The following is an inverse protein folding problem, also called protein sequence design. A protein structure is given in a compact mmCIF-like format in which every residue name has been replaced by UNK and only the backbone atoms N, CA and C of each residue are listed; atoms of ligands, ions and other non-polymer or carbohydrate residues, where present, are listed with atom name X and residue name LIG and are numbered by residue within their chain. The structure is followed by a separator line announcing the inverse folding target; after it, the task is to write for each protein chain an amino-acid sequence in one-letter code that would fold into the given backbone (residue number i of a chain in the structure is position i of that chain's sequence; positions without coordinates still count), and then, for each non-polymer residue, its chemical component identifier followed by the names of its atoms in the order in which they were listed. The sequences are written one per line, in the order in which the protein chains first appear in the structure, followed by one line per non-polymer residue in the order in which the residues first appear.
data_IF_531354040857
#
_entry.id   IF_531354040857
#
_cell.length_a   1.000
_cell.length_b   1.000
_cell.length_c   1.000
_cell.angle_alpha   90.00
_cell.angle_beta   90.00
_cell.angle_gamma   90.00
#
_symmetry.space_group_name_H-M   'P 1'
#
loop_
_entity.id
_entity.type
_entity.pdbx_description
1 polymer ?
#
# COMPACT_ATOMS: atom_id res chain seq x y z
N UNK A 1 -6.14 -5.18 13.87
CA UNK A 1 -5.93 -5.98 13.30
C UNK A 1 -4.33 -5.13 12.41
N UNK A 2 -3.36 -6.07 11.92
CA UNK A 2 -2.48 -5.39 11.67
C UNK A 2 -2.66 -4.16 10.18
N UNK A 3 -2.89 -2.99 9.87
CA UNK A 3 -2.38 -2.70 8.30
C UNK A 3 -2.13 -3.29 7.69
N UNK A 4 -2.28 -3.52 6.11
CA UNK A 4 -1.21 -3.33 5.12
C UNK A 4 -1.72 -2.41 3.76
N UNK A 5 -0.33 -2.03 3.45
CA UNK A 5 0.27 -1.17 2.69
C UNK A 5 0.53 -2.02 1.77
N UNK A 6 0.29 -1.88 0.06
CA UNK A 6 1.02 -2.68 -1.07
C UNK A 6 1.25 -1.18 -1.42
N UNK A 7 3.21 -1.55 -2.00
CA UNK A 7 4.00 -0.39 -2.43
C UNK A 7 4.13 -1.21 -4.52
N UNK A 8 4.02 -0.60 -4.89
CA UNK A 8 4.70 -1.61 -6.20
C UNK A 8 4.80 -0.32 -7.49
N UNK A 9 5.35 -0.63 -8.33
CA UNK A 9 5.54 0.34 -9.76
C UNK A 9 4.45 -0.08 -10.83
N UNK A 10 3.71 1.43 -11.03
CA UNK A 10 2.63 0.64 -12.11
C UNK A 10 1.10 0.48 -11.41
N UNK A 11 0.48 -0.41 -12.00
CA UNK A 11 -1.17 -0.85 -11.27
C UNK A 11 -0.91 -1.70 -10.63
N UNK A 12 0.23 -2.51 -10.14
CA UNK A 12 0.05 -3.58 -9.60
C UNK A 12 -0.47 -3.87 -8.16
N UNK A 13 -0.03 -3.12 -7.37
CA UNK A 13 -0.61 -2.87 -6.05
C UNK A 13 -2.17 -2.40 -6.27
N UNK A 14 -2.45 -1.87 -7.22
CA UNK A 14 -3.82 -1.45 -6.85
C UNK A 14 -5.17 -2.59 -7.42
N UNK A 15 -4.16 -3.40 -8.28
CA UNK A 15 -4.97 -4.56 -8.67
C UNK A 15 -4.43 -5.88 -7.51
N UNK A 16 -3.74 -5.93 -6.83
CA UNK A 16 -3.58 -6.91 -6.06
C UNK A 16 -4.53 -6.58 -4.87
N UNK A 17 -5.02 -5.22 -4.81
CA UNK A 17 -5.98 -4.99 -3.47
C UNK A 17 -7.43 -5.26 -4.06
N UNK A 18 -7.36 -5.15 -5.33
CA UNK A 18 -8.57 -5.20 -5.83
C UNK A 18 -9.00 -6.50 -6.31
N UNK A 19 -8.00 -7.40 -6.61
CA UNK A 19 -8.45 -8.78 -6.58
C UNK A 19 -8.11 -9.47 -5.33
N UNK A 20 -8.06 -9.32 -4.22
CA UNK A 20 -8.43 -9.61 -2.83
C UNK A 20 -9.84 -9.20 -2.40
N UNK A 21 -10.26 -7.69 -2.39
CA UNK A 21 -11.33 -7.78 -2.46
C UNK A 21 -12.63 -8.29 -3.12
N UNK A 22 -12.26 -8.21 -4.32
CA UNK A 22 -13.25 -9.47 -5.21
C UNK A 22 -13.58 -10.96 -4.31
N UNK A 23 -12.17 -11.57 -3.80
CA UNK A 23 -12.19 -12.86 -3.08
C UNK A 23 -13.07 -12.57 -1.91
N UNK A 24 -12.22 -11.60 -1.19
CA UNK A 24 -13.37 -11.57 0.59
C UNK A 24 -13.46 -10.67 0.83
N UNK A 25 -14.13 -9.49 0.35
CA UNK A 25 -14.83 -8.49 0.29
C UNK A 25 -13.84 -6.92 0.78
N UNK A 26 -14.54 -5.90 0.55
CA UNK A 26 -14.15 -4.91 1.36
C UNK A 26 -13.07 -4.97 2.72
N UNK A 27 -12.03 -4.49 2.32
CA UNK A 27 -11.12 -4.84 3.24
C UNK A 27 -10.31 -3.22 4.12
N UNK A 28 -10.90 -3.02 5.39
CA UNK A 28 -10.80 -2.19 5.98
C UNK A 28 -9.10 -1.81 6.63
N UNK A 29 -8.50 -0.78 6.36
CA UNK A 29 -7.08 -0.52 6.60
C UNK A 29 -5.66 -1.53 5.86
N UNK A 30 -6.32 -1.66 4.57
CA UNK A 30 -5.91 -2.17 3.30
C UNK A 30 -5.49 -1.39 2.70
N UNK A 31 -4.70 -0.73 1.88
CA UNK A 31 -4.08 0.47 0.63
C UNK A 31 -3.15 -0.09 -0.22
N UNK A 32 -3.28 0.44 -1.44
CA UNK A 32 -2.26 0.20 -2.46
C UNK A 32 -1.90 1.91 -2.44
N UNK A 33 -0.52 1.97 -2.77
CA UNK A 33 0.26 2.86 -3.30
C UNK A 33 1.01 2.54 -4.77
N UNK A 34 0.74 3.21 -5.66
CA UNK A 34 1.62 3.13 -6.97
C UNK A 34 2.59 4.10 -7.18
N UNK A 35 3.60 3.49 -8.01
CA UNK A 35 4.34 4.35 -7.79
C UNK A 35 4.83 4.29 -9.62
N UNK A 36 4.65 5.57 -10.10
CA UNK A 36 4.98 5.39 -11.67
C UNK A 36 6.37 6.35 -12.22
N UNK A 37 6.65 6.54 -13.27
CA UNK A 37 8.45 7.07 -13.76
C UNK A 37 8.20 8.63 -13.54
N UNK A 38 7.23 9.47 -13.16
CA UNK A 38 7.71 10.63 -13.23
C UNK A 38 7.29 11.42 -11.55
N UNK A 39 6.99 10.30 -10.70
CA UNK A 39 7.36 10.67 -9.47
C UNK A 39 8.11 10.84 -9.15
N UNK A 40 8.33 12.33 -8.21
CA UNK A 40 9.29 12.06 -6.85
C UNK A 40 9.38 11.28 -5.78
N UNK A 41 10.26 10.55 -5.38
CA UNK A 41 10.28 9.18 -4.75
C UNK A 41 10.25 9.58 -3.69
N UNK A 42 11.16 10.97 -2.99
CA UNK A 42 10.98 11.85 -1.91
C UNK A 42 9.36 12.06 -1.33
N UNK A 43 8.59 12.59 -2.25
CA UNK A 43 6.64 12.83 -1.57
C UNK A 43 6.23 11.37 -1.73
N UNK A 44 6.84 10.39 -2.57
CA UNK A 44 6.15 8.83 -2.84
C UNK A 44 6.91 8.40 -1.05
N UNK A 45 7.58 8.56 -0.89
CA UNK A 45 8.20 7.59 0.36
C UNK A 45 7.24 8.68 1.04
N UNK A 46 7.31 9.75 1.58
CA UNK A 46 6.62 10.48 2.92
C UNK A 46 5.18 9.84 2.78
N UNK A 47 3.93 9.88 1.72
CA UNK A 47 2.80 9.08 1.15
C UNK A 47 2.87 7.93 1.72
N UNK A 48 3.53 7.17 1.92
CA UNK A 48 4.11 5.60 2.29
C UNK A 48 3.71 5.73 3.50
N UNK A 49 4.69 6.66 4.70
CA UNK A 49 4.85 6.95 5.47
C UNK A 49 3.13 7.35 6.21
N UNK A 50 2.67 8.42 5.62
CA UNK A 50 1.63 8.55 6.51
C UNK A 50 0.36 7.53 6.15
N UNK A 51 0.55 6.76 4.86
CA UNK A 51 -0.63 5.76 4.69
C UNK A 51 0.03 4.74 6.05
N UNK A 52 1.07 4.16 5.80
CA UNK A 52 1.25 3.27 7.19
C UNK A 52 0.71 4.12 8.43
N UNK A 53 0.85 5.02 8.72
CA UNK A 53 0.73 5.61 10.24
C UNK A 53 -0.91 5.37 10.07
N UNK A 54 -1.68 5.64 9.24
CA UNK A 54 -3.41 5.74 8.97
C UNK A 54 -3.89 4.42 8.61
N UNK A 55 -3.31 3.32 8.63
CA UNK A 55 -3.55 2.49 8.43
C UNK A 55 -3.41 1.01 10.05
N UNK A 56 -2.27 1.87 10.51
CA UNK A 56 -2.11 1.60 12.15
C UNK A 56 -2.92 1.74 13.18
N UNK A 57 -3.69 1.00 13.97
CA UNK A 57 -4.75 0.79 15.10
C UNK A 57 -3.94 0.49 16.43
N UNK A 58 -2.65 0.38 16.35
CA UNK A 58 -1.70 0.04 17.66
C UNK A 58 -1.45 -1.65 17.38
N UNK A 59 -1.37 -2.19 16.21
CA UNK A 59 -1.22 -3.21 16.33
C UNK A 59 -0.17 -3.43 15.03
N UNK A 60 0.31 -2.24 14.40
CA UNK A 60 1.36 -2.39 13.43
C UNK A 60 0.63 -2.45 12.21
N UNK A 61 1.84 -2.18 10.95
CA UNK A 61 1.51 -2.21 9.77
C UNK A 61 2.47 -3.12 9.21
N UNK A 62 2.10 -3.76 8.09
CA UNK A 62 3.14 -4.86 6.91
C UNK A 62 2.97 -3.87 5.79
N UNK A 63 3.89 -3.67 5.39
CA UNK A 63 4.35 -3.08 3.66
C UNK A 63 4.81 -4.33 3.06
N UNK A 64 3.65 -4.01 1.89
CA UNK A 64 3.95 -5.44 0.50
C UNK A 64 4.76 -4.51 -0.43
N UNK A 65 5.98 -4.91 -0.80
CA UNK A 65 6.61 -4.09 -2.31
C UNK A 65 7.11 -5.34 -3.18
N UNK A 66 6.61 -5.16 -4.59
CA UNK A 66 7.30 -5.86 -5.63
C UNK A 66 8.29 -5.95 -6.06
N UNK A 67 9.21 -5.36 -5.84
CA UNK A 67 11.04 -5.42 -5.59
C UNK A 67 11.50 -4.82 -4.46
N UNK A 68 12.65 -5.03 -4.02
CA UNK A 68 13.81 -3.88 -2.91
C UNK A 68 14.39 -3.25 -3.60
N UNK A 69 14.48 -2.28 -3.12
CA UNK A 69 15.55 -0.83 -3.55
C UNK A 69 14.88 0.53 -3.34
#
# INVERSE_FOLDING_TARGET
MIGIVVVSHGKLARELVAATEHVVGEQDRFRSISIEVEDDIEARRDQIRETAKSCDNGKGVIILTDMFG
#
